data_IF_687553016374
#
_entry.id   IF_687553016374
#
_cell.length_a   1.000
_cell.length_b   1.000
_cell.length_c   1.000
_cell.angle_alpha   90.00
_cell.angle_beta   90.00
_cell.angle_gamma   90.00
#
_symmetry.space_group_name_H-M   'P 1'
#
loop_
_entity.id
_entity.type
_entity.pdbx_description
1 polymer ?
#
# COMPACT_ATOMS: atom_id res chain seq x y z
N UNK A 1 51.26 -14.48 26.33
CA UNK A 1 50.28 -13.97 27.04
C UNK A 1 48.78 -14.07 26.65
N UNK A 2 47.97 -14.54 27.68
CA UNK A 2 46.79 -14.98 27.59
C UNK A 2 46.20 -13.47 27.16
N UNK A 3 44.85 -13.84 26.34
CA UNK A 3 43.65 -13.23 26.47
C UNK A 3 42.68 -13.36 27.55
N UNK A 4 41.66 -12.50 28.54
CA UNK A 4 40.99 -12.78 29.01
C UNK A 4 39.70 -12.89 28.18
N UNK A 5 39.16 -13.53 26.90
CA UNK A 5 37.60 -13.81 26.84
C UNK A 5 37.18 -13.17 28.19
N UNK A 6 36.24 -12.26 28.10
CA UNK A 6 34.96 -11.40 28.55
C UNK A 6 33.42 -11.80 28.36
N UNK A 7 33.52 -12.92 29.22
CA UNK A 7 32.18 -13.84 28.34
C UNK A 7 31.21 -12.58 29.10
N UNK A 8 30.00 -12.44 28.53
CA UNK A 8 29.08 -11.28 28.91
C UNK A 8 28.15 -11.92 29.87
N UNK A 9 28.46 -11.12 30.82
CA UNK A 9 27.39 -11.92 32.50
C UNK A 9 25.90 -11.44 32.14
N UNK A 10 25.70 -12.95 31.40
CA UNK A 10 24.07 -13.28 31.10
C UNK A 10 23.29 -13.29 33.04
N UNK A 11 22.71 -12.40 32.99
CA UNK A 11 22.05 -11.77 34.53
C UNK A 11 21.52 -13.58 35.05
N UNK A 12 21.43 -13.78 36.10
CA UNK A 12 20.93 -14.90 36.74
C UNK A 12 19.60 -15.37 36.67
N UNK A 13 18.53 -14.24 36.16
CA UNK A 13 17.50 -14.51 36.01
C UNK A 13 17.00 -15.21 34.76
N UNK A 14 17.83 -14.88 33.96
CA UNK A 14 17.23 -16.48 32.21
C UNK A 14 18.23 -17.69 32.69
N UNK A 15 18.82 -17.87 33.93
CA UNK A 15 19.17 -19.28 34.08
C UNK A 15 18.29 -20.47 34.88
N UNK A 16 17.55 -19.52 35.55
CA UNK A 16 16.55 -20.01 36.75
C UNK A 16 14.89 -19.35 36.97
N UNK A 17 14.30 -19.83 35.61
CA UNK A 17 12.32 -18.76 35.58
C UNK A 17 11.74 -19.39 36.55
N UNK A 18 10.87 -18.85 37.71
CA UNK A 18 10.46 -19.14 38.89
C UNK A 18 8.94 -19.98 37.79
N UNK A 19 8.27 -20.99 38.18
CA UNK A 19 7.27 -21.69 37.15
C UNK A 19 6.35 -21.29 37.37
N UNK A 20 6.18 -20.70 38.29
CA UNK A 20 4.66 -19.74 39.08
C UNK A 20 4.55 -18.53 37.94
N UNK A 21 5.89 -17.29 37.93
CA UNK A 21 5.71 -16.10 36.99
C UNK A 21 5.72 -16.93 36.13
N UNK A 22 6.28 -18.24 35.26
CA UNK A 22 6.12 -18.28 33.63
C UNK A 22 4.51 -18.89 33.70
N UNK A 23 3.91 -19.76 34.78
CA UNK A 23 2.31 -19.95 34.16
C UNK A 23 1.25 -18.76 34.01
N UNK A 24 1.94 -17.80 35.04
CA UNK A 24 0.87 -16.49 35.20
C UNK A 24 1.61 -15.60 33.89
N UNK A 25 2.47 -15.32 33.81
CA UNK A 25 3.08 -14.76 32.15
C UNK A 25 1.97 -15.43 31.14
N UNK A 26 1.89 -16.68 30.81
CA UNK A 26 1.25 -17.23 29.88
C UNK A 26 0.12 -17.17 29.64
N UNK A 27 -0.66 -17.28 31.04
CA UNK A 27 -2.34 -17.00 31.26
C UNK A 27 -2.43 -15.99 31.39
N UNK A 28 -2.00 -14.67 31.08
CA UNK A 28 -1.90 -12.99 30.57
C UNK A 28 -1.80 -13.14 29.18
N UNK A 29 -1.15 -13.50 28.69
CA UNK A 29 -0.43 -13.63 26.97
C UNK A 29 -1.59 -14.74 26.00
N UNK A 30 -2.09 -15.62 26.66
CA UNK A 30 -3.11 -16.45 26.01
C UNK A 30 -4.36 -15.37 26.48
N UNK A 31 -4.95 -14.80 27.55
CA UNK A 31 -6.07 -13.99 27.59
C UNK A 31 -6.11 -12.92 26.77
N UNK A 32 -4.73 -11.80 26.77
CA UNK A 32 -4.58 -11.12 25.43
C UNK A 32 -4.87 -11.19 24.20
N UNK A 33 -4.33 -12.73 23.93
CA UNK A 33 -4.77 -12.87 22.56
C UNK A 33 -5.87 -13.41 22.20
N UNK A 34 -6.96 -14.01 23.17
CA UNK A 34 -8.06 -14.55 22.94
C UNK A 34 -8.35 -13.16 22.62
N UNK A 35 -8.95 -11.79 23.36
CA UNK A 35 -9.21 -10.85 23.12
C UNK A 35 -9.28 -9.83 22.37
N UNK A 36 -7.89 -9.74 21.61
CA UNK A 36 -7.67 -10.00 20.08
C UNK A 36 -8.20 -10.38 19.59
N UNK A 37 -8.20 -11.76 19.75
CA UNK A 37 -9.58 -12.74 18.47
C UNK A 37 -10.34 -12.35 18.47
N UNK A 38 -11.64 -12.22 19.57
CA UNK A 38 -12.43 -11.81 19.70
C UNK A 38 -12.84 -10.44 18.85
N UNK A 39 -11.86 -9.52 19.37
CA UNK A 39 -12.16 -8.43 19.05
C UNK A 39 -12.02 -7.93 17.48
N UNK A 40 -11.11 -8.54 16.66
CA UNK A 40 -10.74 -9.29 15.06
C UNK A 40 -12.33 -9.59 14.75
N UNK A 41 -12.48 -11.00 15.11
CA UNK A 41 -13.99 -11.39 14.74
C UNK A 41 -15.30 -10.90 14.69
N UNK A 42 -15.14 -9.32 16.00
CA UNK A 42 -15.99 -8.78 16.03
C UNK A 42 -16.21 -7.83 14.33
N UNK A 43 -14.54 -7.43 14.55
CA UNK A 43 -14.32 -6.22 13.64
C UNK A 43 -14.81 -6.49 12.17
N UNK A 44 -14.36 -8.16 11.90
CA UNK A 44 -14.85 -9.03 10.75
C UNK A 44 -16.49 -9.08 10.25
N UNK A 45 -16.90 -9.24 11.71
CA UNK A 45 -18.57 -9.79 10.89
C UNK A 45 -19.49 -8.03 11.05
N UNK A 46 -18.70 -7.28 11.54
CA UNK A 46 -19.21 -5.58 11.46
C UNK A 46 -18.89 -5.29 9.90
N UNK A 47 -17.70 -5.50 9.71
CA UNK A 47 -17.79 -5.19 8.39
C UNK A 47 -18.26 -5.84 7.22
N UNK A 48 -18.19 -7.25 7.67
CA UNK A 48 -18.71 -7.91 6.58
C UNK A 48 -20.94 -7.37 6.43
N UNK A 49 -21.08 -7.64 7.46
CA UNK A 49 -22.42 -6.76 7.54
C UNK A 49 -22.58 -5.32 6.84
N UNK A 50 -21.44 -4.51 6.46
CA UNK A 50 -21.79 -3.08 6.41
C UNK A 50 -21.70 -3.20 4.76
N UNK A 51 -20.72 -3.95 4.25
CA UNK A 51 -20.30 -4.49 3.34
C UNK A 51 -21.78 -5.13 2.10
N UNK A 52 -22.52 -5.92 3.09
CA UNK A 52 -24.06 -6.58 2.65
C UNK A 52 -24.87 -5.44 2.36
N UNK A 53 -25.02 -4.70 3.55
CA UNK A 53 -25.77 -3.30 3.44
C UNK A 53 -25.59 -2.55 2.27
N UNK A 54 -24.04 -2.34 2.20
CA UNK A 54 -23.65 -1.43 0.73
C UNK A 54 -24.17 -2.44 -0.33
N UNK A 55 -24.04 -3.18 -0.65
CA UNK A 55 -24.30 -3.98 -1.20
C UNK A 55 -25.68 -4.44 -2.33
N UNK A 56 -26.68 -4.62 -1.05
CA UNK A 56 -27.97 -4.46 -1.15
C UNK A 56 -28.81 -3.27 -1.84
N UNK A 57 -27.98 -2.30 -1.30
CA UNK A 57 -28.32 -0.49 -1.71
C UNK A 57 -28.09 -0.18 -3.44
N UNK A 58 -26.92 -1.16 -3.40
CA UNK A 58 -26.71 -1.01 -4.87
C UNK A 58 -27.16 -1.39 -5.95
N UNK A 59 -27.58 -2.99 -5.17
CA UNK A 59 -28.91 -3.77 -6.52
C UNK A 59 -30.14 -2.87 -6.46
N UNK A 60 -29.96 -2.47 -5.23
CA UNK A 60 -31.43 -1.79 -5.18
C UNK A 60 -31.58 -0.28 -5.98
N UNK A 61 -30.87 0.32 -6.28
CA UNK A 61 -30.34 1.52 -6.76
C UNK A 61 -30.71 0.76 -8.28
N UNK A 62 -29.82 0.12 -8.65
CA UNK A 62 -29.50 -0.68 -10.00
C UNK A 62 -31.01 -0.79 -10.52
N UNK A 63 -31.83 -1.28 -9.59
CA UNK A 63 -32.91 -1.57 -10.07
C UNK A 63 -33.88 -0.94 -10.47
N UNK A 64 -34.18 0.42 -9.14
CA UNK A 64 -34.79 1.33 -9.76
C UNK A 64 -34.05 2.45 -11.18
N UNK A 65 -33.26 2.48 -11.52
CA UNK A 65 -32.23 2.66 -12.16
C UNK A 65 -32.51 1.96 -13.64
N UNK A 66 -32.62 0.87 -13.85
CA UNK A 66 -32.99 0.01 -14.92
C UNK A 66 -34.26 0.05 -15.14
N UNK A 67 -35.27 0.19 -14.04
CA UNK A 67 -36.84 -0.02 -14.55
C UNK A 67 -37.05 1.42 -15.19
N UNK A 68 -36.32 2.36 -14.53
CA UNK A 68 -36.79 3.93 -15.28
C UNK A 68 -35.85 4.46 -16.96
N UNK A 69 -35.05 3.81 -16.70
CA UNK A 69 -34.53 3.30 -18.22
C UNK A 69 -35.17 2.74 -18.98
N UNK A 70 -36.06 1.43 -19.04
CA UNK A 70 -37.15 0.92 -19.08
C UNK A 70 -38.41 1.88 -19.84
N UNK A 71 -38.43 2.05 -18.69
CA UNK A 71 -39.72 3.08 -18.93
C UNK A 71 -39.50 4.47 -20.34
N UNK A 72 -37.84 4.92 -20.38
CA UNK A 72 -37.71 5.65 -21.44
C UNK A 72 -36.98 5.61 -22.23
N UNK A 73 -36.92 4.13 -22.68
CA UNK A 73 -36.85 3.52 -23.64
C UNK A 73 -38.37 3.53 -24.55
N UNK A 74 -39.78 3.56 -24.13
CA UNK A 74 -40.82 2.83 -24.69
C UNK A 74 -40.98 4.14 -25.28
N UNK A 75 -40.70 5.27 -25.05
CA UNK A 75 -41.45 6.44 -25.88
C UNK A 75 -40.26 6.97 -26.55
N UNK A 76 -39.62 6.75 -27.16
CA UNK A 76 -38.62 7.22 -28.37
C UNK A 76 -38.55 5.73 -29.74
N UNK A 77 -39.46 5.48 -30.14
CA UNK A 77 -39.08 4.09 -31.41
C UNK A 77 -40.27 3.81 -32.42
N UNK A 78 -41.34 4.06 -32.30
CA UNK A 78 -41.95 3.33 -33.99
C UNK A 78 -42.02 4.39 -35.00
N UNK A 79 -41.65 4.72 -35.73
CA UNK A 79 -42.70 5.02 -37.49
C UNK A 79 -42.10 4.17 -38.18
N UNK A 80 -42.87 3.59 -39.26
CA UNK A 80 -42.11 2.49 -40.24
C UNK A 80 -42.43 2.94 -41.54
N UNK A 81 -41.57 1.95 -42.46
CA UNK A 81 -41.51 2.46 -43.91
C UNK A 81 -40.61 3.35 -44.59
N UNK A 82 -39.76 3.02 -45.76
CA UNK A 82 -39.71 1.57 -46.29
C UNK A 82 -38.66 1.12 -47.44
N UNK A 83 -38.12 0.19 -47.60
CA UNK A 83 -37.74 -0.37 -48.57
C UNK A 83 -36.82 0.53 -49.90
N UNK A 84 -35.43 0.21 -49.68
CA UNK A 84 -34.26 0.28 -51.01
C UNK A 84 -33.31 -0.72 -50.76
N UNK A 85 -33.81 -1.95 -50.83
CA UNK A 85 -33.08 -3.22 -51.11
C UNK A 85 -32.11 -3.08 -52.83
N UNK A 86 -30.83 -2.93 -52.50
CA UNK A 86 -30.02 -2.74 -53.39
C UNK A 86 -28.87 -4.27 -53.24
N UNK A 87 -29.28 -5.17 -53.53
CA UNK A 87 -28.60 -6.63 -53.15
C UNK A 87 -26.40 -5.96 -53.32
N UNK A 88 -25.93 -5.71 -52.88
CA UNK A 88 -24.72 -6.27 -53.35
C UNK A 88 -24.23 -7.41 -51.94
N UNK A 89 -23.87 -8.56 -51.66
CA UNK A 89 -23.66 -9.24 -50.90
C UNK A 89 -22.17 -9.20 -51.19
N UNK A 90 -21.19 -8.66 -49.95
CA UNK A 90 -19.66 -9.36 -49.78
C UNK A 90 -19.22 -8.93 -48.15
N UNK A 91 -19.64 -9.58 -47.60
CA UNK A 91 -18.85 -9.98 -45.81
C UNK A 91 -18.24 -8.57 -45.35
N UNK A 92 -18.55 -8.62 -44.16
CA UNK A 92 -18.12 -7.65 -42.80
C UNK A 92 -16.87 -8.24 -42.12
N UNK A 93 -16.37 -7.37 -41.39
CA UNK A 93 -16.51 -6.21 -40.35
C UNK A 93 -15.49 -5.54 -40.13
N UNK A 94 -15.03 -4.43 -40.84
CA UNK A 94 -15.50 -3.04 -39.13
C UNK A 94 -15.38 -1.86 -39.75
N UNK A 95 -15.89 -1.04 -39.96
CA UNK A 95 -15.22 0.52 -39.82
C UNK A 95 -16.65 1.00 -39.11
N UNK A 96 -15.86 2.03 -38.04
CA UNK A 96 -17.16 2.74 -37.64
C UNK A 96 -16.60 4.24 -38.15
N UNK A 97 -17.55 5.08 -38.93
CA UNK A 97 -16.93 6.10 -39.50
C UNK A 97 -17.07 7.21 -37.91
N UNK A 98 -16.55 8.27 -38.01
CA UNK A 98 -16.81 9.69 -37.49
C UNK A 98 -18.15 10.39 -38.21
N UNK A 99 -18.42 11.46 -37.33
CA UNK A 99 -19.27 12.64 -37.79
C UNK A 99 -19.70 12.85 -36.77
N UNK A 100 -19.18 14.30 -36.20
CA UNK A 100 -19.30 15.88 -36.45
C UNK A 100 -20.46 16.34 -36.86
N UNK A 101 -20.84 17.22 -36.61
CA UNK A 101 -20.45 18.43 -35.50
C UNK A 101 -21.70 19.76 -35.57
N UNK A 102 -21.52 20.09 -34.31
CA UNK A 102 -22.84 21.28 -34.29
C UNK A 102 -22.10 21.56 -32.84
N UNK A 103 -21.66 22.98 -32.78
CA UNK A 103 -21.42 24.39 -32.73
C UNK A 103 -22.29 25.29 -31.44
N UNK A 104 -21.57 25.29 -30.54
CA UNK A 104 -22.03 27.02 -30.43
C UNK A 104 -20.40 28.08 -29.35
N UNK A 105 -20.59 28.69 -30.12
CA UNK A 105 -20.03 29.90 -29.75
C UNK A 105 -20.18 31.15 -28.57
N UNK A 106 -19.35 30.81 -27.24
CA UNK A 106 -18.95 31.82 -26.59
C UNK A 106 -17.48 31.67 -25.77
N UNK A 107 -16.53 32.71 -25.96
CA UNK A 107 -15.68 33.08 -24.93
C UNK A 107 -15.61 34.09 -24.41
N UNK A 108 -15.73 34.51 -22.56
CA UNK A 108 -14.68 35.36 -22.40
C UNK A 108 -14.00 34.70 -21.91
N UNK A 109 -12.29 34.78 -21.81
CA UNK A 109 -10.90 35.04 -21.08
C UNK A 109 -11.52 35.99 -19.81
N UNK A 110 -11.68 35.48 -18.53
CA UNK A 110 -10.65 36.36 -17.36
C UNK A 110 -10.78 35.83 -15.90
N UNK A 111 -10.03 35.54 -15.56
CA UNK A 111 -9.59 35.58 -13.77
C UNK A 111 -10.98 34.81 -12.90
N UNK A 112 -10.47 34.15 -12.45
CA UNK A 112 -10.10 33.29 -10.68
C UNK A 112 -9.37 32.23 -10.64
N UNK A 113 -8.03 32.43 -10.27
CA UNK A 113 -7.39 31.38 -9.51
C UNK A 113 -7.42 31.59 -8.04
N UNK A 114 -9.09 31.46 -7.74
CA UNK A 114 -8.74 30.72 -5.83
C UNK A 114 -10.33 30.74 -6.01
N UNK A 115 -10.45 29.56 -5.72
CA UNK A 115 -12.31 28.65 -5.30
C UNK A 115 -11.83 27.54 -4.87
N UNK A 116 -11.42 27.15 -3.58
CA UNK A 116 -12.06 26.09 -2.80
C UNK A 116 -12.23 24.60 -3.24
N UNK A 117 -10.90 24.35 -2.85
CA UNK A 117 -11.22 22.97 -2.36
C UNK A 117 -9.88 22.89 -0.84
N UNK A 118 -11.36 23.12 0.46
CA UNK A 118 -11.09 23.32 1.39
C UNK A 118 -11.32 21.80 1.75
N UNK A 119 -10.45 21.14 2.67
CA UNK A 119 -10.95 19.35 3.39
C UNK A 119 -9.80 18.66 2.58
N UNK A 120 -9.21 18.28 2.34
CA UNK A 120 -8.48 16.81 2.50
C UNK A 120 -6.99 17.77 2.84
N UNK A 121 -6.41 18.59 3.68
CA UNK A 121 -5.27 18.70 3.75
C UNK A 121 -4.52 17.33 4.09
N UNK A 122 -4.02 16.14 3.00
CA UNK A 122 -3.15 15.43 3.66
C UNK A 122 -2.21 15.98 4.22
N UNK A 123 -1.14 16.13 5.74
CA UNK A 123 0.20 16.71 5.46
C UNK A 123 1.29 16.16 4.53
N UNK A 124 1.77 17.09 3.33
CA UNK A 124 2.60 16.63 2.33
C UNK A 124 3.91 16.32 3.13
N UNK A 125 3.53 14.79 3.41
CA UNK A 125 4.91 13.60 3.20
C UNK A 125 5.59 13.58 1.87
N UNK A 126 5.12 14.28 1.42
CA UNK A 126 5.64 13.86 -0.86
C UNK A 126 7.04 14.11 -0.76
N UNK A 127 7.99 14.91 0.11
CA UNK A 127 8.88 15.56 -0.34
C UNK A 127 10.25 14.29 0.55
N UNK A 128 9.89 13.74 1.60
CA UNK A 128 10.46 12.58 1.80
C UNK A 128 10.38 11.49 1.64
N UNK A 129 8.97 11.06 1.46
CA UNK A 129 8.76 9.63 0.41
C UNK A 129 9.23 9.66 -1.00
N UNK A 130 9.51 11.02 -1.53
CA UNK A 130 10.29 11.13 -2.44
C UNK A 130 11.87 10.83 -2.56
N UNK A 131 12.66 11.05 -1.45
CA UNK A 131 13.69 11.32 -1.27
C UNK A 131 13.93 9.66 -0.75
N UNK A 132 13.46 9.21 -0.22
CA UNK A 132 13.69 7.31 0.69
C UNK A 132 13.43 6.78 -0.91
N UNK A 133 12.64 7.16 -1.75
CA UNK A 133 12.24 6.05 -3.07
C UNK A 133 13.53 6.08 -3.92
N UNK A 134 13.92 7.66 -4.26
CA UNK A 134 15.32 7.68 -5.14
C UNK A 134 16.45 7.15 -4.11
N UNK A 135 16.50 6.65 -3.00
CA UNK A 135 17.77 5.88 -2.19
C UNK A 135 17.60 4.94 -2.72
N UNK A 136 16.38 4.28 -2.86
CA UNK A 136 15.69 2.51 -3.28
C UNK A 136 16.58 2.39 -4.46
N UNK A 137 16.01 3.36 -5.82
CA UNK A 137 16.30 2.80 -7.25
C UNK A 137 17.52 3.30 -7.44
N UNK A 138 18.65 4.15 -6.16
CA UNK A 138 19.99 3.74 -5.76
C UNK A 138 20.91 2.84 -6.44
N UNK A 139 20.36 1.75 -4.99
CA UNK A 139 20.92 0.60 -4.93
C UNK A 139 20.50 -0.55 -5.41
N UNK A 140 19.09 -0.64 -5.89
CA UNK A 140 18.35 -1.62 -7.10
C UNK A 140 19.10 -1.98 -7.56
N UNK A 141 20.04 -1.03 -8.32
CA UNK A 141 20.58 -0.88 -9.91
C UNK A 141 22.34 -1.33 -9.25
N UNK A 142 22.74 -0.72 -8.01
CA UNK A 142 24.20 -1.17 -7.56
C UNK A 142 24.97 -2.96 -7.96
N UNK A 143 25.47 -3.40 -8.65
CA UNK A 143 26.02 -4.44 -8.65
C UNK A 143 27.14 -4.58 -7.86
N UNK A 144 27.90 -3.51 -7.84
CA UNK A 144 28.77 -3.44 -6.59
C UNK A 144 28.54 -4.00 -5.07
N UNK A 145 27.00 -3.69 -4.86
CA UNK A 145 26.75 -4.11 -3.29
C UNK A 145 27.12 -5.96 -2.86
N UNK A 146 27.63 -5.68 -2.09
CA UNK A 146 28.16 -7.26 -1.31
C UNK A 146 26.77 -8.55 -1.16
N UNK A 147 27.39 -9.54 -2.03
CA UNK A 147 25.77 -10.46 -1.78
C UNK A 147 25.57 -10.81 -0.03
N UNK A 148 24.28 -11.37 0.04
CA UNK A 148 24.10 -11.45 1.59
C UNK A 148 24.67 -13.22 1.32
N UNK A 149 25.34 -12.77 3.26
CA UNK A 149 26.34 -14.35 3.75
C UNK A 149 25.53 -14.98 3.85
N UNK A 150 25.66 -16.28 3.59
CA UNK A 150 25.24 -17.88 4.60
C UNK A 150 24.76 -17.65 5.68
N UNK A 151 23.30 -17.37 6.00
CA UNK A 151 23.00 -16.86 7.37
C UNK A 151 22.52 -15.82 8.24
N UNK A 152 22.98 -14.73 6.88
CA UNK A 152 22.21 -13.40 7.37
C UNK A 152 20.74 -13.44 7.09
N UNK A 153 20.17 -13.01 7.81
CA UNK A 153 18.87 -12.07 7.55
C UNK A 153 18.68 -11.23 7.05
N UNK A 154 18.21 -11.24 5.39
CA UNK A 154 18.16 -9.53 5.15
C UNK A 154 16.74 -9.39 4.31
N UNK A 155 16.19 -8.14 4.58
CA UNK A 155 14.90 -7.42 4.10
C UNK A 155 14.41 -6.91 3.20
N UNK A 156 14.35 -6.34 2.34
CA UNK A 156 13.67 -6.22 0.56
C UNK A 156 14.21 -4.65 1.01
N UNK A 157 15.13 -3.56 0.60
CA UNK A 157 15.44 -2.40 0.48
C UNK A 157 13.89 -1.66 0.96
N UNK A 158 13.16 -1.78 -0.31
CA UNK A 158 11.35 -1.21 -0.36
C UNK A 158 10.85 -1.41 0.97
N UNK A 159 10.81 -2.50 1.61
CA UNK A 159 10.06 -3.01 2.79
C UNK A 159 11.00 -2.36 3.83
N UNK A 160 12.41 -2.10 3.92
CA UNK A 160 12.80 -1.57 5.26
C UNK A 160 13.10 -0.02 5.15
N UNK A 161 12.48 0.08 4.44
CA UNK A 161 12.07 2.35 3.73
C UNK A 161 10.81 1.93 4.76
N UNK A 162 9.81 1.32 4.05
CA UNK A 162 8.20 1.58 4.55
C UNK A 162 8.05 1.48 5.96
N UNK A 163 9.04 0.11 6.44
CA UNK A 163 9.17 0.50 8.04
C UNK A 163 9.61 1.42 8.88
N UNK A 164 11.07 1.68 8.26
CA UNK A 164 12.00 3.37 8.75
C UNK A 164 10.51 4.43 8.47
N UNK A 165 9.38 4.74 7.48
CA UNK A 165 9.08 5.65 7.18
C UNK A 165 7.40 5.76 8.05
N UNK A 166 7.18 4.82 8.90
CA UNK A 166 5.89 4.26 10.07
C UNK A 166 6.80 4.59 11.26
N UNK A 167 8.21 4.37 11.48
CA UNK A 167 8.39 4.44 12.72
C UNK A 167 9.42 5.89 12.72
N UNK A 168 9.79 6.39 12.45
CA UNK A 168 10.44 7.89 11.89
C UNK A 168 9.64 8.93 12.36
N UNK A 169 8.93 8.75 13.99
CA UNK A 169 8.07 9.86 14.38
C UNK A 169 8.87 10.84 15.19
N UNK A 170 10.42 11.10 15.21
CA UNK A 170 11.12 12.15 15.44
C UNK A 170 11.86 13.05 14.25
N UNK A 171 11.46 12.52 12.71
CA UNK A 171 11.89 12.97 11.80
C UNK A 171 13.32 12.79 11.31
N UNK A 172 13.68 12.03 11.62
CA UNK A 172 15.26 11.70 11.35
C UNK A 172 15.40 12.34 9.93
N UNK A 173 16.39 12.54 9.49
CA UNK A 173 16.92 12.66 8.19
C UNK A 173 17.59 11.80 7.11
N UNK A 174 16.50 11.88 6.40
CA UNK A 174 17.19 10.73 5.21
C UNK A 174 18.79 10.19 4.76
N UNK A 175 19.51 11.29 5.27
CA UNK A 175 20.63 10.89 4.31
C UNK A 175 21.17 10.51 5.79
N UNK A 176 21.18 10.40 7.59
CA UNK A 176 21.35 9.97 8.28
C UNK A 176 20.95 8.48 8.12
N UNK A 177 19.21 8.13 8.12
CA UNK A 177 19.39 6.73 7.81
C UNK A 177 20.18 6.06 6.64
N UNK A 178 20.18 6.69 5.75
CA UNK A 178 21.25 6.20 4.56
C UNK A 178 22.56 6.03 5.56
N UNK A 179 23.58 6.26 5.83
CA UNK A 179 24.38 6.46 6.51
C UNK A 179 24.68 5.28 7.40
N UNK A 180 23.47 4.89 8.47
CA UNK A 180 23.18 4.21 8.64
C UNK A 180 22.71 2.27 8.59
N UNK A 181 22.59 2.69 7.41
CA UNK A 181 21.66 1.82 6.81
C UNK A 181 23.06 0.88 5.87
N UNK A 182 23.96 2.04 5.14
CA UNK A 182 24.86 2.11 4.16
C UNK A 182 25.87 0.19 4.44
N UNK A 183 26.39 0.18 5.66
CA UNK A 183 27.01 -1.26 6.28
C UNK A 183 26.42 -2.32 5.71
N UNK A 184 24.67 -2.27 5.85
CA UNK A 184 23.95 -3.22 6.11
C UNK A 184 23.30 -3.62 4.22
N UNK A 185 23.70 -2.72 3.98
CA UNK A 185 23.20 -2.79 2.08
C UNK A 185 23.90 -4.00 1.61
N UNK A 186 22.97 -5.45 0.54
CA UNK A 186 23.38 -6.13 -0.05
C UNK A 186 22.77 -6.09 -1.25
N UNK A 187 23.19 -6.88 -2.55
CA UNK A 187 22.44 -7.12 -3.30
C UNK A 187 21.66 -7.94 -3.86
N UNK A 188 20.46 -7.96 -4.34
CA UNK A 188 19.85 -9.12 -4.89
C UNK A 188 20.11 -10.30 -4.62
N UNK A 189 19.18 -11.23 -4.05
CA UNK A 189 19.84 -12.46 -4.16
C UNK A 189 18.88 -13.49 -5.29
N UNK A 190 17.97 -12.72 -5.99
CA UNK A 190 17.90 -13.41 -7.36
C UNK A 190 17.71 -12.10 -8.45
N UNK A 191 17.95 -12.52 -9.80
CA UNK A 191 17.58 -11.08 -10.49
C UNK A 191 15.93 -10.32 -10.42
N UNK A 192 16.17 -8.96 -10.11
CA UNK A 192 15.10 -8.68 -10.55
C UNK A 192 14.23 -8.48 -8.75
N UNK A 193 14.87 -8.87 -7.98
CA UNK A 193 14.43 -8.68 -6.17
C UNK A 193 14.99 -6.99 -5.99
N UNK A 194 15.75 -6.50 -6.12
CA UNK A 194 16.06 -5.19 -6.03
C UNK A 194 16.92 -5.40 -4.62
N UNK A 195 17.80 -4.72 -3.78
CA UNK A 195 18.62 -4.49 -2.94
C UNK A 195 17.84 -4.87 -1.59
N UNK A 196 18.83 -5.33 -0.71
CA UNK A 196 18.53 -5.88 0.67
C UNK A 196 19.40 -4.94 1.59
N UNK A 197 18.95 -5.36 2.88
CA UNK A 197 19.39 -4.49 3.97
C UNK A 197 19.40 -5.94 5.33
N UNK A 198 20.58 -5.77 6.03
CA UNK A 198 20.71 -7.02 6.86
C UNK A 198 19.56 -6.84 8.00
N UNK A 199 18.62 -7.59 8.20
CA UNK A 199 17.45 -6.84 9.64
C UNK A 199 17.80 -6.59 10.78
N UNK A 200 19.41 -7.02 11.04
CA UNK A 200 20.10 -6.63 12.61
C UNK A 200 19.50 -5.36 12.14
N UNK A 201 20.54 -4.35 11.48
CA UNK A 201 21.42 -3.12 11.34
C UNK A 201 19.74 -2.35 10.51
N UNK A 202 18.86 -2.55 10.53
CA UNK A 202 17.58 -1.92 9.97
C UNK A 202 16.92 -1.71 11.46
N UNK A 203 16.75 -2.99 12.23
CA UNK A 203 16.06 -3.24 13.71
C UNK A 203 16.95 -2.19 15.09
N UNK A 204 18.01 -2.37 14.52
CA UNK A 204 18.81 -1.25 15.32
C UNK A 204 18.63 0.15 14.91
N UNK A 205 18.29 0.77 13.93
CA UNK A 205 18.01 1.66 13.39
C UNK A 205 16.61 2.05 13.93
N UNK A 206 15.86 1.23 13.81
CA UNK A 206 14.05 0.90 14.26
C UNK A 206 14.07 1.73 15.88
N UNK A 207 14.75 1.24 16.46
CA UNK A 207 15.05 0.83 17.81
C UNK A 207 15.82 2.55 18.16
N UNK A 208 16.21 3.16 17.41
CA UNK A 208 16.79 4.48 17.76
C UNK A 208 15.68 5.68 17.18
N UNK A 209 15.22 5.30 16.05
CA UNK A 209 14.28 6.60 15.99
C UNK A 209 12.71 6.55 16.52
N UNK A 210 13.00 5.08 17.18
CA UNK A 210 11.39 4.91 18.18
C UNK A 210 11.95 4.56 19.53
N UNK A 211 12.42 5.69 20.26
CA UNK A 211 12.57 5.47 21.87
C UNK A 211 11.00 4.79 21.96
N UNK A 212 10.92 4.26 22.70
CA UNK A 212 9.75 3.52 23.35
C UNK A 212 9.64 4.55 24.71
#
# INVERSE_FOLDING_TARGET
MKSPDKTPNVTKWTLNPNPTRVRDNQRRHRARVKARTESLEAQLSATQQELQAAQARIHELESFITANRSSFVSEQGELPVGLGASNSSCDAPTCYPILTTLDERSRPQDLDRNAVASFFEIPSTGVLASNMFSTVQHYDNDDQLPPAAAGESTTLCRLAYEMIEQHNITGVESLDIENCLRPGFRRAARMGEGCRVETTILFALIDRISPV
#
